data_IF_438094516196
#
_entry.id   IF_438094516196
#
_cell.length_a   1.000
_cell.length_b   1.000
_cell.length_c   1.000
_cell.angle_alpha   90.00
_cell.angle_beta   90.00
_cell.angle_gamma   90.00
#
_symmetry.space_group_name_H-M   'P 1'
#
loop_
_entity.id
_entity.type
_entity.pdbx_description
1 polymer ?
#
# COMPACT_ATOMS: atom_id res chain seq x y z
N UNK A 1 6.20 16.17 -7.96
CA UNK A 1 4.90 15.48 -8.96
C UNK A 1 3.56 16.35 -8.15
N UNK A 2 3.00 16.56 -9.39
CA UNK A 2 1.73 17.26 -8.81
C UNK A 2 0.65 16.31 -7.32
N UNK A 3 0.90 15.25 -7.77
CA UNK A 3 0.17 14.35 -6.90
C UNK A 3 0.62 13.28 -6.30
N UNK A 4 1.93 13.19 -6.37
CA UNK A 4 2.29 12.40 -5.02
C UNK A 4 4.15 12.82 -4.80
N UNK A 5 4.49 12.88 -3.44
CA UNK A 5 3.98 11.90 -2.62
C UNK A 5 2.42 12.33 -1.92
N UNK A 6 1.34 11.61 -2.41
CA UNK A 6 0.23 12.20 -1.63
C UNK A 6 -0.82 10.77 -1.51
N UNK A 7 -2.15 11.01 -1.29
CA UNK A 7 -3.45 10.37 -1.39
C UNK A 7 -3.70 9.59 -2.55
N UNK A 8 -2.97 9.53 -3.98
CA UNK A 8 -3.09 9.24 -4.56
C UNK A 8 -2.41 7.59 -4.96
N UNK A 9 -3.57 6.88 -5.40
CA UNK A 9 -3.11 5.21 -5.92
C UNK A 9 -3.07 4.98 -7.17
N UNK A 10 -2.08 4.40 -7.66
CA UNK A 10 -2.62 4.14 -9.09
C UNK A 10 -1.87 2.37 -9.56
N UNK A 11 -3.12 2.13 -10.27
CA UNK A 11 -3.02 0.44 -11.14
C UNK A 11 -2.43 0.77 -12.37
N UNK A 12 -0.97 -0.13 -12.03
CA UNK A 12 -0.08 -0.62 -13.18
C UNK A 12 -0.05 -2.10 -13.82
N UNK A 13 0.46 -2.16 -15.07
CA UNK A 13 0.91 -3.86 -14.87
C UNK A 13 2.29 -4.25 -14.25
N UNK A 14 2.15 -5.31 -13.87
CA UNK A 14 3.57 -5.78 -13.42
C UNK A 14 4.38 -5.99 -14.66
N UNK A 15 5.59 -5.12 -14.00
CA UNK A 15 6.94 -5.91 -14.95
C UNK A 15 6.68 -7.37 -15.11
N UNK A 16 7.48 -7.36 -16.43
CA UNK A 16 7.52 -8.52 -17.29
C UNK A 16 8.88 -9.46 -16.44
N UNK A 17 8.63 -10.80 -16.36
CA UNK A 17 8.99 -11.61 -15.02
C UNK A 17 9.59 -11.17 -13.57
N UNK A 18 8.79 -10.37 -12.95
CA UNK A 18 8.82 -10.11 -11.81
C UNK A 18 7.44 -11.14 -11.38
N UNK A 19 7.70 -11.55 -10.19
CA UNK A 19 7.14 -12.65 -9.34
C UNK A 19 6.36 -11.73 -7.65
N UNK A 20 5.75 -11.88 -7.24
CA UNK A 20 4.83 -11.06 -5.52
C UNK A 20 4.51 -12.11 -5.62
N UNK A 21 4.42 -12.38 -3.85
CA UNK A 21 3.84 -13.37 -3.28
C UNK A 21 2.09 -13.04 -3.81
N UNK A 22 1.36 -14.22 -3.55
CA UNK A 22 0.30 -14.39 -4.13
C UNK A 22 -0.57 -13.31 -3.12
N UNK A 23 -1.54 -12.75 -3.91
CA UNK A 23 -2.73 -12.16 -2.85
C UNK A 23 -2.01 -10.47 -2.97
N UNK A 24 -1.04 -10.16 -3.33
CA UNK A 24 -0.40 -9.13 -3.59
C UNK A 24 -0.62 -8.48 -5.32
N UNK A 25 -0.84 -9.26 -5.80
CA UNK A 25 -1.26 -8.99 -7.45
C UNK A 25 -2.81 -9.30 -8.16
N UNK A 26 -3.14 -8.82 -8.84
CA UNK A 26 -4.36 -9.01 -9.49
C UNK A 26 -4.36 -10.13 -10.37
N UNK A 27 -5.10 -10.82 -10.71
CA UNK A 27 -5.17 -12.22 -11.60
C UNK A 27 -4.96 -11.64 -13.30
N UNK A 28 -5.08 -10.00 -13.33
CA UNK A 28 -4.52 -9.64 -14.71
C UNK A 28 -3.28 -9.08 -14.53
N UNK A 29 -2.75 -9.50 -13.88
CA UNK A 29 -1.03 -8.69 -13.41
C UNK A 29 -0.97 -7.38 -13.04
N UNK A 30 -2.16 -6.96 -12.52
CA UNK A 30 -1.98 -5.52 -12.07
C UNK A 30 -1.58 -5.33 -10.71
N UNK A 31 -0.98 -4.16 -10.41
CA UNK A 31 -0.82 -3.71 -8.94
C UNK A 31 -1.33 -2.21 -8.70
N UNK A 32 -1.51 -2.32 -7.59
CA UNK A 32 -1.93 -1.00 -7.02
C UNK A 32 -0.76 -0.12 -6.11
N UNK A 33 -0.38 0.85 -5.78
CA UNK A 33 0.50 1.48 -5.38
C UNK A 33 0.20 2.58 -5.21
N UNK A 34 1.12 3.48 -4.16
CA UNK A 34 1.12 4.86 -3.51
C UNK A 34 2.38 4.86 -3.02
N UNK A 35 2.70 6.41 -3.22
CA UNK A 35 3.70 7.03 -2.45
C UNK A 35 3.27 7.83 -1.59
N UNK A 36 3.17 7.35 -0.22
CA UNK A 36 2.53 8.06 0.93
C UNK A 36 3.51 9.32 1.25
N UNK A 37 2.60 10.63 1.45
CA UNK A 37 3.56 12.11 2.67
C UNK A 37 3.21 11.87 3.96
N UNK A 38 2.72 10.44 4.02
CA UNK A 38 2.96 10.07 5.63
C UNK A 38 4.33 10.44 6.14
N UNK A 39 5.04 10.44 7.40
CA UNK A 39 6.06 10.99 8.05
C UNK A 39 6.70 9.24 8.22
N UNK A 40 5.82 9.10 9.18
CA UNK A 40 5.31 7.63 9.51
C UNK A 40 6.08 6.54 8.66
N UNK A 41 4.94 6.77 7.61
CA UNK A 41 5.33 5.49 6.48
C UNK A 41 6.61 5.79 5.94
N UNK A 42 6.92 6.68 5.45
CA UNK A 42 8.74 6.90 5.43
C UNK A 42 9.53 6.49 5.90
N UNK A 43 9.51 6.81 7.29
CA UNK A 43 10.16 6.30 8.59
C UNK A 43 10.27 4.60 8.03
N UNK A 44 9.30 3.67 8.09
CA UNK A 44 9.07 2.35 8.40
C UNK A 44 9.56 2.09 6.99
N UNK A 45 9.39 2.60 5.92
CA UNK A 45 10.03 2.24 4.57
C UNK A 45 11.21 2.45 4.60
N UNK A 46 12.22 3.43 5.15
CA UNK A 46 13.51 3.60 5.52
C UNK A 46 14.01 2.44 6.31
N UNK A 47 13.04 2.20 7.44
CA UNK A 47 13.73 1.10 8.20
C UNK A 47 13.54 -0.44 7.77
N UNK A 48 12.69 -0.78 6.79
CA UNK A 48 12.50 -1.96 5.88
C UNK A 48 13.46 -2.40 4.76
N UNK A 49 13.67 -1.25 4.17
CA UNK A 49 14.38 -1.60 3.26
C UNK A 49 13.45 -2.13 1.78
N UNK A 50 12.34 -2.14 2.23
CA UNK A 50 11.35 -2.78 1.29
C UNK A 50 9.96 -2.20 0.99
N UNK A 51 9.59 -2.71 0.18
CA UNK A 51 7.65 -1.86 0.18
C UNK A 51 6.87 -2.60 1.38
N UNK A 52 6.18 -1.78 1.36
CA UNK A 52 4.81 -2.30 2.36
C UNK A 52 3.29 -2.74 1.68
N UNK A 53 3.07 -3.90 2.19
CA UNK A 53 1.63 -4.11 1.19
C UNK A 53 0.78 -3.87 2.65
N UNK A 54 -0.18 -3.31 2.54
CA UNK A 54 -1.63 -2.98 3.46
C UNK A 54 -2.37 -2.34 2.77
N UNK A 55 -3.74 -3.12 3.85
CA UNK A 55 -5.11 -2.47 3.32
C UNK A 55 -5.56 -1.82 4.28
N UNK A 56 -6.55 -1.47 5.11
CA UNK A 56 -7.32 -0.64 6.06
C UNK A 56 -7.23 -1.76 7.20
N UNK A 57 -6.31 -1.04 8.30
CA UNK A 57 -6.02 -1.67 9.34
C UNK A 57 -7.35 -2.19 10.63
N UNK A 58 -8.80 -2.77 9.49
CA UNK A 58 -10.22 -3.40 10.40
C UNK A 58 -10.28 -4.67 9.51
N UNK A 59 -10.84 -5.50 10.65
CA UNK A 59 -11.52 -6.21 10.23
C UNK A 59 -12.59 -5.89 8.92
N UNK A 60 -12.54 -7.47 8.31
CA UNK A 60 -13.27 -6.92 7.00
C UNK A 60 -14.61 -6.68 7.05
N UNK A 61 -14.97 -5.41 5.95
CA UNK A 61 -16.64 -5.45 6.56
C UNK A 61 -16.91 -4.08 7.70
N UNK A 62 -15.94 -3.80 8.46
CA UNK A 62 -15.96 -2.91 9.27
C UNK A 62 -15.48 -1.72 9.08
N UNK A 63 -15.75 -0.51 9.71
CA UNK A 63 -15.29 0.66 9.54
C UNK A 63 -14.01 1.09 9.55
N UNK A 64 -12.98 1.81 8.89
CA UNK A 64 -11.80 1.50 8.60
C UNK A 64 -11.28 2.91 9.62
N UNK A 65 -10.26 2.50 10.21
CA UNK A 65 -9.55 3.19 11.37
C UNK A 65 -9.26 4.16 11.30
N UNK A 66 -8.77 5.26 11.94
CA UNK A 66 -8.55 6.66 11.49
C UNK A 66 -7.31 7.17 12.80
N UNK A 67 -7.28 6.60 13.84
CA UNK A 67 -6.65 6.61 15.30
C UNK A 67 -5.85 5.63 15.24
N UNK A 68 -5.31 5.20 16.75
CA UNK A 68 -4.78 3.55 17.07
C UNK A 68 -5.66 3.13 17.81
N UNK A 69 -6.68 3.72 18.19
CA UNK A 69 -7.20 3.15 19.13
C UNK A 69 -8.40 2.22 18.21
N UNK A 70 -8.87 2.98 17.10
CA UNK A 70 -10.04 2.09 16.31
C UNK A 70 -9.06 1.19 15.84
N UNK A 71 -7.91 0.64 15.42
CA UNK A 71 -6.67 -0.20 15.27
C UNK A 71 -7.56 -1.82 15.69
N UNK A 72 -7.79 -2.94 15.07
CA UNK A 72 -8.21 -4.25 15.32
C UNK A 72 -7.66 -5.51 14.49
#
# INVERSE_FOLDING_TARGET
>A
GIYWPGPLTVVARLRSGMTLPQGVCALDRTIAFRISSYPLVESLLYGLQKPLVSTSANIASMESPYDVASVL
#
